data_IF_739132887483
#
_entry.id   IF_739132887483
#
_cell.length_a   1.000
_cell.length_b   1.000
_cell.length_c   1.000
_cell.angle_alpha   90.00
_cell.angle_beta   90.00
_cell.angle_gamma   90.00
#
_symmetry.space_group_name_H-M   'P 1'
#
loop_
_entity.id
_entity.type
_entity.pdbx_description
1 polymer ?
#
# COMPACT_ATOMS: atom_id res chain seq x y z
N UNK A 1 0.41 -24.74 6.11
CA UNK A 1 -0.99 -24.28 7.39
C UNK A 1 -2.39 -25.90 7.14
N UNK A 2 -2.40 -25.81 8.32
CA UNK A 2 -3.68 -26.63 8.47
C UNK A 2 -5.18 -25.83 8.36
N UNK A 3 -6.29 -26.26 7.68
CA UNK A 3 -7.53 -25.82 7.34
C UNK A 3 -7.74 -24.75 8.49
N UNK A 4 -7.68 -24.63 9.74
CA UNK A 4 -7.67 -23.54 10.93
C UNK A 4 -7.15 -22.47 10.93
N UNK A 5 -5.82 -23.10 10.83
CA UNK A 5 -5.00 -21.91 10.72
C UNK A 5 -5.14 -20.94 9.38
N UNK A 6 -5.42 -21.57 8.58
CA UNK A 6 -5.42 -21.08 6.98
C UNK A 6 -6.73 -20.17 7.34
N UNK A 7 -7.92 -21.05 7.75
CA UNK A 7 -8.74 -19.43 8.37
C UNK A 7 -8.31 -18.40 9.20
N UNK A 8 -7.39 -18.71 9.83
CA UNK A 8 -6.99 -17.89 11.07
C UNK A 8 -6.26 -16.55 10.23
N UNK A 9 -5.36 -17.18 9.50
CA UNK A 9 -4.58 -16.17 8.74
C UNK A 9 -5.40 -15.18 8.01
N UNK A 10 -6.17 -15.87 6.96
CA UNK A 10 -7.75 -15.09 6.01
C UNK A 10 -8.15 -13.84 6.74
N UNK A 11 -8.53 -14.50 8.30
CA UNK A 11 -9.40 -13.84 8.96
C UNK A 11 -8.59 -12.07 9.44
N UNK A 12 -7.45 -12.86 9.71
CA UNK A 12 -6.46 -11.55 10.40
C UNK A 12 -6.15 -10.45 9.08
N UNK A 13 -5.88 -11.07 7.75
CA UNK A 13 -5.69 -10.12 7.26
C UNK A 13 -7.18 -9.29 6.30
N UNK A 14 -8.11 -10.11 6.47
CA UNK A 14 -9.08 -9.19 6.10
C UNK A 14 -9.63 -8.32 6.86
N UNK A 15 -9.26 -8.36 8.76
CA UNK A 15 -9.42 -7.68 9.36
C UNK A 15 -8.64 -6.00 9.38
N UNK A 16 -7.08 -6.59 9.07
CA UNK A 16 -5.88 -5.53 8.57
C UNK A 16 -6.43 -4.62 7.39
N UNK A 17 -6.92 -5.16 6.43
CA UNK A 17 -7.73 -4.54 5.19
C UNK A 17 -8.58 -4.02 5.63
N UNK A 18 -9.82 -4.45 6.38
CA UNK A 18 -10.62 -3.55 7.32
C UNK A 18 -10.69 -2.08 7.90
N UNK A 19 -9.46 -2.29 8.73
CA UNK A 19 -8.79 -0.88 9.11
C UNK A 19 -8.37 -0.18 8.15
N UNK A 20 -7.67 -1.08 7.25
CA UNK A 20 -7.17 0.19 5.98
C UNK A 20 -7.96 1.15 5.74
N UNK A 21 -9.28 0.87 5.19
CA UNK A 21 -10.02 0.99 4.85
C UNK A 21 -10.43 2.83 5.53
N UNK A 22 -10.37 3.09 6.72
CA UNK A 22 -10.12 4.43 7.37
C UNK A 22 -9.34 5.05 7.23
N UNK A 23 -8.21 4.52 7.33
CA UNK A 23 -6.77 5.57 7.01
C UNK A 23 -7.00 5.82 5.59
N UNK A 24 -7.09 5.37 4.18
CA UNK A 24 -6.87 5.50 2.87
C UNK A 24 -7.96 6.94 2.66
N UNK A 25 -7.24 8.02 2.21
CA UNK A 25 -7.64 9.67 1.96
C UNK A 25 -8.55 9.67 0.49
N UNK A 26 -9.16 10.26 0.03
CA UNK A 26 -9.80 10.22 -1.24
C UNK A 26 -8.81 10.43 -2.11
N UNK A 27 -7.92 11.20 -1.97
CA UNK A 27 -6.32 11.12 -2.82
C UNK A 27 -5.90 9.55 -3.22
N UNK A 28 -6.34 8.90 -1.72
CA UNK A 28 -5.64 7.33 -2.15
C UNK A 28 -4.39 6.91 -1.69
N UNK A 29 -3.88 7.79 -1.10
CA UNK A 29 -2.91 7.86 0.20
C UNK A 29 -3.15 7.49 1.21
N UNK A 30 -2.68 7.18 2.66
CA UNK A 30 -2.82 6.33 3.78
C UNK A 30 -2.67 7.38 4.68
N UNK A 31 -2.89 7.48 5.60
CA UNK A 31 -3.00 8.54 7.18
C UNK A 31 -2.18 7.64 8.03
N UNK A 32 -1.84 8.01 8.83
CA UNK A 32 -1.19 7.71 9.84
C UNK A 32 -2.67 7.55 11.31
N UNK A 33 -3.67 8.43 11.13
CA UNK A 33 -4.84 8.29 12.17
C UNK A 33 -6.09 7.84 11.16
N UNK A 34 -7.01 7.23 11.62
CA UNK A 34 -8.30 6.82 10.80
C UNK A 34 -8.78 8.21 10.38
N UNK A 35 -9.34 8.51 9.59
CA UNK A 35 -9.81 10.24 9.34
C UNK A 35 -9.20 11.46 9.35
N UNK A 36 -8.20 11.34 8.67
CA UNK A 36 -7.65 12.49 9.01
C UNK A 36 -7.20 12.14 7.33
N UNK A 37 -7.00 13.81 6.97
CA UNK A 37 -6.54 14.23 5.42
C UNK A 37 -5.08 14.06 5.34
N UNK A 38 -4.06 13.99 6.14
CA UNK A 38 -2.90 14.11 5.60
C UNK A 38 -1.75 12.76 5.31
N UNK A 39 -1.55 12.82 4.38
CA UNK A 39 -0.94 11.36 3.64
C UNK A 39 0.04 11.51 4.36
N UNK A 40 0.65 10.17 5.01
CA UNK A 40 2.07 9.77 5.36
C UNK A 40 2.53 9.07 4.14
N UNK A 41 3.81 9.56 3.42
CA UNK A 41 4.09 9.08 2.24
C UNK A 41 4.81 7.39 2.98
N UNK A 42 5.25 7.24 3.88
CA UNK A 42 5.91 5.93 4.35
C UNK A 42 4.60 4.89 4.94
N UNK A 43 3.65 5.55 5.21
CA UNK A 43 2.11 4.55 6.23
C UNK A 43 1.42 4.28 4.62
N UNK A 44 1.62 4.84 2.96
CA UNK A 44 1.17 4.52 2.19
C UNK A 44 2.08 3.54 2.14
N UNK A 45 3.16 3.61 1.53
CA UNK A 45 4.32 2.25 1.10
C UNK A 45 3.96 1.45 1.66
N UNK A 46 3.81 1.44 3.26
CA UNK A 46 3.89 0.03 3.91
C UNK A 46 3.07 -0.34 3.70
N UNK A 47 1.38 0.31 3.50
CA UNK A 47 0.29 -0.65 3.31
C UNK A 47 0.04 -1.24 2.02
N UNK A 48 0.44 -0.32 0.91
CA UNK A 48 0.67 -1.12 -0.15
C UNK A 48 1.59 -1.83 -0.44
N UNK A 49 2.89 -2.32 0.32
CA UNK A 49 3.73 -3.30 0.71
C UNK A 49 2.85 -4.40 1.02
N UNK A 50 2.02 -4.42 1.98
CA UNK A 50 1.24 -5.50 2.79
C UNK A 50 0.19 -6.17 1.59
N UNK A 51 -0.58 -4.60 1.12
CA UNK A 51 -1.48 -5.29 0.17
C UNK A 51 -1.04 -6.35 -0.97
N UNK A 52 0.04 -5.96 -1.59
CA UNK A 52 0.77 -6.33 -2.53
C UNK A 52 1.33 -7.62 -2.30
N UNK A 53 1.87 -8.25 -1.10
CA UNK A 53 2.15 -9.40 -0.54
C UNK A 53 1.08 -10.49 -0.30
N UNK A 54 0.03 -9.95 0.41
CA UNK A 54 -1.44 -10.10 0.83
C UNK A 54 -1.55 -11.16 -0.70
N UNK A 55 -2.04 -10.18 -1.48
CA UNK A 55 -2.29 -10.75 -2.97
C UNK A 55 -1.13 -11.70 -3.51
N UNK A 56 0.06 -11.47 -3.41
CA UNK A 56 0.74 -12.91 -3.68
C UNK A 56 0.81 -13.98 -3.22
N UNK A 57 0.46 -14.19 -1.72
CA UNK A 57 0.28 -14.75 -1.42
C UNK A 57 -1.09 -15.65 -1.51
N UNK A 58 -2.13 -15.41 -2.00
CA UNK A 58 -3.30 -15.76 -2.69
C UNK A 58 -4.63 -15.07 -1.57
N UNK A 59 -4.61 -14.33 -0.53
CA UNK A 59 -5.70 -13.62 0.26
C UNK A 59 -6.06 -12.50 -0.61
N UNK A 60 -7.26 -12.64 -0.70
CA UNK A 60 -8.30 -11.71 -1.57
C UNK A 60 -7.99 -9.75 -0.42
N UNK A 61 -7.64 -9.41 -1.49
CA UNK A 61 -7.47 -7.70 -1.96
C UNK A 61 -8.08 -6.96 -2.52
N UNK A 62 -8.93 -5.75 -1.74
CA UNK A 62 -9.90 -4.95 -2.59
C UNK A 62 -9.06 -4.36 -3.89
N UNK A 63 -9.36 -4.48 -5.02
CA UNK A 63 -8.60 -4.39 -5.92
C UNK A 63 -8.42 -2.93 -6.16
N UNK A 64 -9.53 -1.99 -5.86
CA UNK A 64 -9.76 -0.62 -5.69
C UNK A 64 -8.78 -0.05 -4.72
N UNK A 65 -8.98 -0.42 -3.87
CA UNK A 65 -8.26 0.20 -2.59
C UNK A 65 -6.53 -0.45 -3.29
N UNK A 66 -6.04 -1.05 -3.86
CA UNK A 66 -5.03 -1.02 -4.24
C UNK A 66 -4.90 -0.48 -5.46
N UNK A 67 -5.34 -0.44 -6.51
CA UNK A 67 -4.85 0.44 -7.43
C UNK A 67 -5.28 2.06 -6.98
N UNK A 68 -5.98 2.84 -6.43
CA UNK A 68 -6.36 3.97 -6.13
C UNK A 68 -4.66 4.58 -5.01
N UNK A 69 -4.32 3.41 -4.22
CA UNK A 69 -3.80 4.08 -3.90
C UNK A 69 -2.04 3.76 -4.56
N UNK A 70 -1.81 3.03 -5.27
CA UNK A 70 -1.14 3.10 -6.38
C UNK A 70 -0.89 4.27 -7.11
N UNK A 71 -2.04 4.57 -7.36
CA UNK A 71 -2.24 5.35 -8.89
C UNK A 71 -1.32 6.55 -8.24
N UNK A 72 -1.79 7.11 -6.57
CA UNK A 72 -1.44 7.97 -6.05
C UNK A 72 -0.03 8.00 -6.01
N UNK A 73 0.69 7.16 -5.32
CA UNK A 73 2.41 6.65 -5.42
C UNK A 73 2.60 7.12 -6.64
N UNK A 74 2.55 6.69 -7.95
CA UNK A 74 2.82 6.87 -9.12
C UNK A 74 2.68 8.25 -9.00
N UNK A 75 2.26 9.12 -9.08
CA UNK A 75 2.05 10.68 -8.90
C UNK A 75 3.15 11.18 -8.27
N UNK A 76 3.09 10.99 -6.83
CA UNK A 76 3.99 11.44 -6.15
C UNK A 76 5.56 10.88 -6.78
N UNK A 77 5.71 9.66 -7.34
CA UNK A 77 6.87 9.52 -7.74
C UNK A 77 7.63 10.46 -8.75
N UNK A 78 6.37 10.52 -9.40
CA UNK A 78 6.88 11.23 -10.89
C UNK A 78 6.89 12.71 -10.49
N UNK A 79 6.46 13.17 -9.75
CA UNK A 79 6.41 14.58 -9.35
C UNK A 79 7.86 14.48 -8.19
N UNK A 80 8.48 13.63 -7.77
CA UNK A 80 9.42 14.08 -6.49
C UNK A 80 10.45 14.63 -7.06
N UNK A 81 10.73 15.71 -5.59
CA UNK A 81 12.19 16.87 -6.17
C UNK A 81 12.99 16.39 -5.22
N UNK A 82 14.39 16.15 -5.97
CA UNK A 82 15.40 15.62 -5.28
C UNK A 82 16.38 16.63 -4.66
N UNK A 83 15.66 17.41 -4.50
CA UNK A 83 16.14 19.15 -3.81
C UNK A 83 16.10 18.60 -2.27
N UNK A 84 15.05 17.40 -2.12
CA UNK A 84 14.42 17.46 -0.49
C UNK A 84 15.33 16.67 0.10
N UNK A 85 16.25 16.48 0.65
CA UNK A 85 17.56 15.63 1.13
C UNK A 85 16.55 14.03 2.32
N UNK A 86 15.44 15.12 2.92
CA UNK A 86 15.11 14.02 3.78
C UNK A 86 13.67 12.79 2.81
N UNK A 87 13.49 13.49 1.57
CA UNK A 87 12.46 12.35 0.98
C UNK A 87 13.20 11.28 0.60
N UNK A 88 14.00 11.18 0.46
CA UNK A 88 14.63 10.17 -0.60
C UNK A 88 14.33 9.39 -0.13
N UNK A 89 14.65 8.60 1.25
CA UNK A 89 13.91 7.35 1.76
C UNK A 89 12.90 6.84 1.19
N UNK A 90 12.11 8.10 1.62
CA UNK A 90 10.30 7.67 0.86
C UNK A 90 10.40 7.62 -0.47
N UNK A 91 10.96 8.25 -0.88
CA UNK A 91 10.96 7.79 -2.82
C UNK A 91 11.61 6.11 -3.02
N UNK A 92 13.15 5.95 -2.27
CA UNK A 92 13.24 4.89 -2.63
C UNK A 92 12.52 3.82 -2.31
N UNK A 93 11.70 3.79 -0.64
CA UNK A 93 10.74 2.59 -0.51
C UNK A 93 9.36 2.93 -1.27
N UNK A 94 9.33 3.92 -1.57
CA UNK A 94 7.94 4.13 -2.64
C UNK A 94 7.93 3.46 -4.37
N UNK A 95 9.16 3.61 -4.27
CA UNK A 95 9.88 2.86 -6.12
C UNK A 95 9.99 1.13 -5.81
N UNK A 96 11.05 0.94 -4.91
CA UNK A 96 10.57 -0.24 -4.20
C UNK A 96 9.15 -1.24 -4.10
N UNK A 97 7.87 -0.82 -3.76
CA UNK A 97 6.94 -1.20 -3.49
C UNK A 97 6.18 -0.76 -4.99
N UNK A 98 6.17 0.21 -5.90
CA UNK A 98 5.73 0.27 -7.21
C UNK A 98 5.83 -0.99 -7.80
N UNK A 99 7.34 -1.30 -8.01
CA UNK A 99 7.61 -2.49 -8.52
C UNK A 99 7.20 -3.89 -8.06
N UNK A 100 6.82 -3.88 -6.72
CA UNK A 100 6.32 -5.34 -6.31
C UNK A 100 4.44 -4.96 -6.91
N UNK A 101 4.08 -4.12 -6.99
CA UNK A 101 2.54 -4.24 -7.63
C UNK A 101 2.59 -3.79 -9.16
N UNK A 102 3.51 -3.74 -10.07
CA UNK A 102 3.29 -3.51 -11.36
C UNK A 102 3.99 -4.88 -12.06
N UNK A 103 3.09 -5.56 -12.21
CA UNK A 103 3.74 -6.48 -13.05
C UNK A 103 4.12 -6.74 -14.76
N UNK A 104 3.16 -5.60 -15.10
CA UNK A 104 3.43 -5.12 -16.42
C UNK A 104 5.04 -4.59 -16.71
N UNK A 105 5.72 -4.40 -16.00
CA UNK A 105 7.23 -4.21 -16.18
C UNK A 105 7.86 -5.66 -16.42
N UNK A 106 7.05 -6.75 -16.48
CA UNK A 106 7.94 -8.05 -16.34
C UNK A 106 7.50 -8.27 -18.03
N UNK A 107 8.66 -8.99 -18.90
CA UNK A 107 8.40 -9.05 -20.14
C UNK A 107 7.49 -9.89 -20.05
#
# INVERSE_FOLDING_TARGET
>A
LSPAQQITAENNVREVINRLRSYQTPEGGFAYWPGEPYISEWATSYAVNFLANAQKQGYAVPIQMLQHATNYMRQVANSWNRTEPWSQQDQAYRLYVLALVNPIWQP
#
